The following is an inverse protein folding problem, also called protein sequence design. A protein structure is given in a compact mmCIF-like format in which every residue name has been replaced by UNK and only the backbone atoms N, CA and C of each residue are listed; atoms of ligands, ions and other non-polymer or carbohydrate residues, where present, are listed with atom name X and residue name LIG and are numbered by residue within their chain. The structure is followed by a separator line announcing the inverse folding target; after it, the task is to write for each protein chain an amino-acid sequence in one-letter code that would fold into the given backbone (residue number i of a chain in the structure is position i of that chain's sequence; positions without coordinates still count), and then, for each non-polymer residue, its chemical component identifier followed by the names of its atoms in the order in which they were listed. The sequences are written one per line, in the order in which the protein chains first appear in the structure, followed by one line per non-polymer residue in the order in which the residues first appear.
data_IF_530738926088
#
_entry.id   IF_530738926088
#
_cell.length_a   1.000
_cell.length_b   1.000
_cell.length_c   1.000
_cell.angle_alpha   90.00
_cell.angle_beta   90.00
_cell.angle_gamma   90.00
#
_symmetry.space_group_name_H-M   'P 1'
#
loop_
_entity.id
_entity.type
_entity.pdbx_description
1 polymer ?
#
# COMPACT_ATOMS: atom_id res chain seq x y z
N UNK A 1 42.72 -62.92 -17.91
CA UNK A 1 41.23 -61.77 -18.43
C UNK A 1 40.37 -61.23 -18.00
N UNK A 2 39.97 -61.08 -17.02
CA UNK A 2 38.66 -60.62 -16.03
C UNK A 2 37.66 -59.42 -16.62
N UNK A 3 36.28 -60.31 -17.94
CA UNK A 3 35.61 -58.82 -18.39
C UNK A 3 34.91 -58.58 -17.12
N UNK A 4 35.08 -57.39 -17.23
CA UNK A 4 34.15 -56.52 -16.06
C UNK A 4 32.44 -55.82 -16.96
N UNK A 5 31.36 -56.53 -16.47
CA UNK A 5 30.17 -56.35 -17.27
C UNK A 5 29.46 -54.90 -16.31
N UNK A 6 29.66 -53.78 -16.76
CA UNK A 6 29.08 -52.40 -16.17
C UNK A 6 27.63 -52.72 -16.39
N UNK A 7 26.86 -52.83 -14.92
CA UNK A 7 25.08 -52.47 -15.42
C UNK A 7 24.86 -50.92 -15.42
N UNK A 8 24.36 -50.59 -16.08
CA UNK A 8 23.57 -48.88 -16.35
C UNK A 8 22.82 -49.61 -15.55
N UNK A 9 21.96 -49.08 -14.88
CA UNK A 9 20.63 -48.70 -14.02
C UNK A 9 20.25 -47.26 -14.66
N UNK A 10 19.33 -47.69 -15.46
CA UNK A 10 18.11 -46.24 -15.70
C UNK A 10 17.30 -45.49 -14.45
N UNK A 11 17.45 -44.55 -13.89
CA UNK A 11 16.80 -44.13 -13.09
C UNK A 11 15.83 -43.22 -14.15
N UNK A 12 14.24 -43.92 -13.75
CA UNK A 12 13.21 -43.24 -13.92
C UNK A 12 12.98 -41.72 -13.35
N UNK A 13 13.48 -41.01 -14.04
CA UNK A 13 12.37 -39.55 -13.51
C UNK A 13 11.37 -39.69 -13.80
N UNK A 14 10.70 -39.29 -12.71
CA UNK A 14 9.24 -39.52 -12.21
C UNK A 14 8.52 -37.96 -12.41
N UNK A 15 8.47 -37.69 -13.98
CA UNK A 15 7.61 -36.17 -13.76
C UNK A 15 6.68 -35.86 -12.89
N UNK A 16 6.27 -35.30 -11.49
CA UNK A 16 5.42 -34.87 -11.36
C UNK A 16 4.93 -33.57 -11.84
N UNK A 17 3.59 -33.91 -12.22
CA UNK A 17 3.07 -32.70 -13.02
C UNK A 17 2.25 -31.89 -12.36
N UNK A 18 2.81 -31.02 -11.64
CA UNK A 18 2.26 -30.33 -10.68
C UNK A 18 0.73 -29.22 -11.42
N UNK A 19 -0.16 -29.93 -11.19
CA UNK A 19 -1.44 -28.46 -12.03
C UNK A 19 -1.59 -27.53 -10.76
N UNK A 20 -1.23 -26.64 -11.57
CA UNK A 20 -1.03 -25.20 -10.50
C UNK A 20 -2.58 -24.73 -10.37
N UNK A 21 -3.27 -25.29 -10.08
CA UNK A 21 -5.00 -24.91 -9.81
C UNK A 21 -4.22 -23.71 -9.05
N UNK A 22 -4.54 -22.21 -9.64
CA UNK A 22 -4.48 -21.14 -9.23
C UNK A 22 -5.57 -20.38 -7.97
N UNK A 23 -6.06 -21.10 -7.02
CA UNK A 23 -6.72 -20.63 -6.23
C UNK A 23 -5.99 -19.40 -5.27
N UNK A 24 -6.08 -18.42 -5.42
CA UNK A 24 -6.05 -16.77 -5.36
C UNK A 24 -5.63 -17.15 -3.45
N UNK A 25 -4.31 -17.26 -3.28
CA UNK A 25 -4.49 -16.77 -1.96
C UNK A 25 -5.53 -16.01 -1.26
N UNK A 26 -6.24 -16.30 0.22
CA UNK A 26 -6.81 -15.11 0.60
C UNK A 26 -6.13 -13.80 0.83
N UNK A 27 -6.71 -13.14 1.01
CA UNK A 27 -6.08 -11.39 1.39
C UNK A 27 -5.39 -11.47 2.90
N UNK A 28 -4.43 -11.07 3.23
CA UNK A 28 -4.16 -10.82 4.58
C UNK A 28 -5.34 -10.34 5.44
N UNK A 29 -5.49 -11.02 6.54
CA UNK A 29 -6.53 -10.33 7.41
C UNK A 29 -6.84 -8.94 7.54
N UNK A 30 -5.99 -8.03 7.75
CA UNK A 30 -6.16 -6.50 8.02
C UNK A 30 -6.38 -5.92 6.65
N UNK A 31 -5.93 -6.80 5.25
CA UNK A 31 -6.47 -6.16 3.77
C UNK A 31 -7.37 -6.34 3.39
N UNK A 32 -7.99 -7.48 4.50
CA UNK A 32 -9.51 -7.68 4.26
C UNK A 32 -10.57 -7.30 4.77
N UNK A 33 -10.17 -6.95 6.02
CA UNK A 33 -10.98 -5.97 6.53
C UNK A 33 -11.18 -4.60 6.29
N UNK A 34 -9.62 -4.27 5.41
CA UNK A 34 -10.01 -2.40 5.12
C UNK A 34 -11.15 -2.92 3.73
N UNK A 35 -10.84 -3.65 3.22
CA UNK A 35 -11.72 -4.18 1.87
C UNK A 35 -13.02 -4.02 2.16
N UNK A 36 -13.13 -5.04 2.99
CA UNK A 36 -14.50 -5.37 3.51
C UNK A 36 -15.63 -3.92 4.34
N UNK A 37 -14.78 -2.87 4.56
CA UNK A 37 -14.81 -1.96 4.83
C UNK A 37 -15.22 -0.41 4.06
N UNK A 38 -14.39 -0.90 2.96
CA UNK A 38 -14.63 -0.24 1.46
C UNK A 38 -15.66 -0.81 0.86
N UNK A 39 -15.90 -2.12 0.76
CA UNK A 39 -17.76 -2.29 0.31
C UNK A 39 -18.79 -1.58 0.62
N UNK A 40 -18.76 -2.10 1.77
CA UNK A 40 -19.70 -1.02 2.98
C UNK A 40 -19.95 0.42 1.77
N UNK A 41 -18.53 1.12 2.24
CA UNK A 41 -18.60 2.42 1.94
C UNK A 41 -19.00 2.30 0.34
N UNK A 42 -18.29 2.01 -0.53
CA UNK A 42 -19.23 2.02 -1.92
C UNK A 42 -20.93 1.10 -2.26
N UNK A 43 -20.94 0.35 -1.46
CA UNK A 43 -22.72 0.19 -1.48
C UNK A 43 -23.45 1.16 -0.68
N UNK A 44 -22.75 2.04 0.36
CA UNK A 44 -23.65 3.26 0.94
C UNK A 44 -24.25 2.42 2.52
N UNK A 45 -23.80 1.33 2.60
CA UNK A 45 -24.19 0.40 3.68
C UNK A 45 -23.08 0.42 4.99
N UNK A 46 -22.27 2.04 5.39
CA UNK A 46 -21.58 2.20 6.02
C UNK A 46 -22.18 1.39 7.53
N UNK A 47 -21.56 1.23 8.51
CA UNK A 47 -22.14 0.97 9.55
C UNK A 47 -21.37 1.85 10.89
N UNK A 48 -20.45 2.53 10.67
CA UNK A 48 -19.65 3.64 11.53
C UNK A 48 -18.91 3.31 13.03
N UNK A 49 -18.41 2.21 12.40
CA UNK A 49 -18.62 1.21 14.05
C UNK A 49 -17.34 1.97 15.09
N UNK A 50 -17.80 1.77 15.82
CA UNK A 50 -16.73 2.55 17.19
C UNK A 50 -16.27 3.88 17.03
N UNK A 51 -17.56 4.45 16.81
CA UNK A 51 -17.06 6.90 16.42
C UNK A 51 -18.47 7.05 17.55
N UNK A 52 -18.66 6.08 19.16
CA UNK A 52 -19.42 6.79 19.88
C UNK A 52 -18.88 7.20 21.17
N UNK A 53 -19.50 7.75 22.06
CA UNK A 53 -18.63 8.29 23.27
C UNK A 53 -18.06 7.06 24.22
N UNK A 54 -18.60 5.93 23.94
CA UNK A 54 -18.27 4.93 25.22
C UNK A 54 -16.50 4.05 24.38
N UNK A 55 -16.73 4.91 22.87
CA UNK A 55 -15.10 3.91 22.56
C UNK A 55 -14.05 5.11 22.50
N UNK A 56 -14.73 6.63 22.53
CA UNK A 56 -13.71 7.58 23.33
C UNK A 56 -13.59 7.51 24.06
N UNK A 57 -14.09 6.73 25.02
CA UNK A 57 -13.51 6.71 26.47
C UNK A 57 -12.58 5.77 26.90
N UNK A 58 -12.84 4.62 26.05
CA UNK A 58 -11.58 3.33 25.91
C UNK A 58 -10.42 4.20 25.73
N UNK A 59 -10.22 4.12 23.99
CA UNK A 59 -9.05 4.90 23.29
C UNK A 59 -8.44 6.07 24.09
N UNK A 60 -9.17 6.70 25.23
CA UNK A 60 -8.39 8.10 25.64
C UNK A 60 -7.38 7.96 26.70
N UNK A 61 -7.08 6.69 26.73
CA UNK A 61 -6.08 6.18 28.02
C UNK A 61 -4.56 5.62 26.72
N UNK A 62 -5.23 4.89 25.68
CA UNK A 62 -4.26 4.35 24.87
C UNK A 62 -4.58 4.00 23.87
N UNK A 63 -4.00 3.76 22.52
CA UNK A 63 -4.10 3.51 21.24
C UNK A 63 -3.69 1.79 20.78
N UNK A 64 -4.08 0.90 19.99
CA UNK A 64 -3.74 0.35 19.23
C UNK A 64 -4.51 -0.33 17.73
N UNK A 65 -4.14 0.39 16.97
CA UNK A 65 -4.47 0.78 15.64
C UNK A 65 -4.06 -1.22 14.78
N UNK A 66 -5.06 -1.40 14.46
CA UNK A 66 -4.75 -2.57 13.44
C UNK A 66 -3.99 -2.47 12.27
N UNK A 67 -3.98 -0.73 11.49
CA UNK A 67 -3.10 -0.83 10.42
C UNK A 67 -2.47 0.67 10.36
N UNK A 68 -1.89 0.73 9.85
CA UNK A 68 -1.39 2.52 9.33
C UNK A 68 -1.42 2.46 7.70
N UNK A 69 -2.46 3.31 7.61
CA UNK A 69 -2.28 4.01 6.14
C UNK A 69 -1.46 5.48 6.04
N UNK A 70 -0.45 5.46 4.67
CA UNK A 70 0.26 6.32 4.47
C UNK A 70 -0.97 6.78 3.07
N UNK A 71 -1.73 8.45 3.38
CA UNK A 71 -2.47 8.64 2.11
C UNK A 71 -2.48 9.90 1.52
N UNK A 72 -3.16 10.26 0.98
CA UNK A 72 -3.28 12.03 0.58
C UNK A 72 -3.21 12.79 1.70
N UNK A 73 -3.15 14.44 1.72
CA UNK A 73 -4.24 15.04 2.25
C UNK A 73 -5.15 15.60 1.40
N UNK A 74 -5.77 15.28 0.42
CA UNK A 74 -6.84 15.60 -0.16
C UNK A 74 -7.92 14.98 0.43
N UNK A 75 -8.89 16.35 0.37
CA UNK A 75 -9.93 16.39 1.46
C UNK A 75 -11.24 15.31 1.13
N UNK A 76 -10.91 14.67 -0.13
CA UNK A 76 -12.24 14.00 -0.37
C UNK A 76 -11.20 12.12 -0.34
N UNK A 77 -10.19 12.05 0.35
CA UNK A 77 -9.75 10.62 0.67
C UNK A 77 -9.56 10.50 2.26
N UNK A 78 -10.48 10.54 2.96
CA UNK A 78 -9.51 10.36 4.21
C UNK A 78 -10.12 8.86 5.04
N UNK A 79 -9.18 7.99 5.15
CA UNK A 79 -9.20 7.18 5.18
C UNK A 79 -10.21 5.75 6.33
N UNK A 80 -10.32 7.18 7.28
CA UNK A 80 -11.63 6.51 8.32
C UNK A 80 -13.24 5.99 7.70
N UNK A 81 -13.23 6.84 6.60
CA UNK A 81 -14.57 7.10 5.78
C UNK A 81 -14.66 6.00 4.95
N UNK A 82 -13.67 6.48 4.06
CA UNK A 82 -13.28 5.12 3.18
C UNK A 82 -13.43 3.50 3.19
N UNK A 83 -12.87 2.82 4.53
CA UNK A 83 -12.56 1.83 4.97
C UNK A 83 -14.00 1.61 5.74
N UNK A 84 -14.99 2.45 6.44
CA UNK A 84 -15.72 2.23 7.50
C UNK A 84 -14.99 1.87 8.66
N UNK A 85 -14.11 2.75 9.05
CA UNK A 85 -13.34 2.16 10.63
C UNK A 85 -13.47 3.16 11.43
N UNK A 86 -13.34 2.83 12.73
CA UNK A 86 -13.81 3.53 14.05
C UNK A 86 -12.95 4.69 14.40
N UNK A 87 -13.02 4.83 15.54
CA UNK A 87 -11.55 5.61 16.60
C UNK A 87 -10.58 5.07 16.85
N UNK A 88 -9.38 4.92 16.91
CA UNK A 88 -8.39 4.52 17.11
C UNK A 88 -8.43 2.70 16.35
N UNK A 89 -8.94 2.49 15.21
CA UNK A 89 -8.49 1.63 14.18
C UNK A 89 -7.48 1.36 13.69
N UNK A 90 -7.28 3.17 12.79
CA UNK A 90 -6.39 3.06 12.24
C UNK A 90 -5.11 4.08 12.59
N UNK A 91 -4.20 3.65 12.19
CA UNK A 91 -2.83 4.85 12.28
C UNK A 91 -3.07 5.91 11.33
N UNK A 92 -3.15 6.69 10.64
CA UNK A 92 -3.31 7.52 9.45
C UNK A 92 -2.27 8.18 9.72
N UNK A 93 -1.58 8.57 8.19
CA UNK A 93 -0.12 10.04 7.58
C UNK A 93 -1.09 10.07 6.67
N UNK A 94 -0.96 11.68 6.30
CA UNK A 94 -1.50 11.99 5.79
C UNK A 94 -0.30 13.39 5.33
N UNK A 95 -0.28 13.22 3.38
CA UNK A 95 0.88 14.25 3.06
C UNK A 95 0.31 14.69 1.57
N UNK A 96 0.22 15.62 0.96
CA UNK A 96 -0.05 15.39 -0.54
C UNK A 96 0.62 14.65 -1.22
N UNK A 97 0.08 14.32 -1.97
CA UNK A 97 0.41 12.93 -3.40
C UNK A 97 1.15 11.93 -2.55
N UNK A 98 0.50 11.45 -0.92
CA UNK A 98 1.12 10.56 -0.36
C UNK A 98 2.44 10.29 -0.16
N UNK A 99 3.32 11.12 0.15
CA UNK A 99 4.97 10.69 -0.17
C UNK A 99 5.74 10.28 1.09
N UNK A 100 6.34 9.63 1.37
CA UNK A 100 7.21 9.27 2.44
C UNK A 100 8.03 10.39 2.86
N UNK A 101 8.20 11.36 3.47
CA UNK A 101 9.12 12.20 4.14
C UNK A 101 9.43 11.67 4.95
N UNK A 102 10.69 12.66 6.00
CA UNK A 102 10.93 12.03 6.83
C UNK A 102 10.03 11.97 8.17
N UNK A 103 9.09 12.99 8.10
CA UNK A 103 8.02 13.16 9.44
C UNK A 103 7.09 11.89 8.84
N UNK A 104 6.60 11.75 7.71
CA UNK A 104 6.13 10.35 7.42
C UNK A 104 6.38 9.34 7.64
N UNK A 105 7.92 9.04 7.48
CA UNK A 105 8.43 7.46 7.56
C UNK A 105 8.45 7.55 8.89
N UNK A 106 8.76 8.69 9.91
CA UNK A 106 9.06 8.60 11.62
C UNK A 106 7.92 7.75 12.04
N UNK A 107 6.80 9.03 11.59
CA UNK A 107 5.37 8.52 11.98
C UNK A 107 4.51 7.02 11.90
N UNK A 108 5.55 6.77 10.76
CA UNK A 108 4.74 5.20 10.43
C UNK A 108 6.07 4.20 11.27
N UNK A 109 6.93 4.27 11.84
CA UNK A 109 7.77 3.43 12.32
C UNK A 109 7.54 3.77 13.54
N UNK A 110 6.96 4.59 14.07
CA UNK A 110 6.15 4.99 15.15
C UNK A 110 4.84 4.27 15.43
N UNK A 111 3.85 3.85 14.23
CA UNK A 111 3.07 3.20 14.36
C UNK A 111 3.55 1.92 14.36
N UNK A 112 4.56 1.35 13.68
CA UNK A 112 5.13 -0.28 14.00
C UNK A 112 5.59 -0.84 15.05
N UNK A 113 6.64 -0.16 15.30
CA UNK A 113 7.30 -0.39 16.45
C UNK A 113 7.20 -0.04 17.49
N UNK A 114 6.20 1.33 18.05
CA UNK A 114 5.81 1.85 19.38
C UNK A 114 3.86 1.53 19.58
N UNK A 115 3.49 1.36 18.63
CA UNK A 115 1.80 1.07 18.73
C UNK A 115 1.60 -0.18 18.43
N UNK A 116 2.83 -1.44 17.41
CA UNK A 116 2.56 -2.77 17.13
C UNK A 116 1.64 -3.06 16.32
N UNK A 117 1.07 -1.93 15.37
CA UNK A 117 0.62 -1.89 13.93
C UNK A 117 1.39 -2.95 12.93
N UNK A 118 0.49 -4.26 12.57
CA UNK A 118 1.40 -5.34 11.53
C UNK A 118 1.11 -5.27 10.13
N UNK A 119 0.21 -4.06 9.76
CA UNK A 119 0.15 -3.77 8.36
C UNK A 119 0.20 -1.87 8.41
N UNK A 120 0.28 -1.84 6.72
CA UNK A 120 0.73 -0.59 6.09
C UNK A 120 0.05 -0.72 4.78
N UNK A 121 -0.90 0.13 4.38
CA UNK A 121 -1.83 0.55 3.21
C UNK A 121 -0.71 2.15 2.99
N UNK A 122 0.08 1.87 1.50
CA UNK A 122 0.05 2.87 0.78
C UNK A 122 -0.97 3.74 -0.18
N UNK A 123 -2.14 4.70 0.18
CA UNK A 123 -2.94 4.56 -0.90
C UNK A 123 -3.12 6.06 -1.66
N UNK A 124 -2.56 6.00 -2.76
CA UNK A 124 -2.91 6.93 -3.56
C UNK A 124 -4.33 7.19 -4.11
N UNK A 125 -4.66 8.05 -4.99
CA UNK A 125 -5.90 8.41 -5.26
C UNK A 125 -5.94 8.90 -7.21
N UNK A 126 -7.02 8.94 -7.63
CA UNK A 126 -7.26 9.25 -8.71
C UNK A 126 -7.40 11.06 -8.80
N UNK A 127 -7.20 11.50 -10.17
CA UNK A 127 -7.03 12.86 -10.03
C UNK A 127 -6.55 14.20 -9.03
N UNK A 128 -5.24 13.35 -8.60
CA UNK A 128 -4.06 13.44 -7.20
C UNK A 128 -3.57 14.98 -7.81
N UNK A 129 -4.03 15.87 -7.47
CA UNK A 129 -2.99 17.24 -7.88
C UNK A 129 -1.74 17.12 -7.48
N UNK A 130 -1.17 16.62 -6.37
CA UNK A 130 0.43 16.53 -6.51
C UNK A 130 0.77 16.52 -7.45
N UNK A 131 0.34 14.47 -8.19
CA UNK A 131 0.81 13.24 -8.79
C UNK A 131 0.54 14.58 -10.50
N UNK A 132 -0.45 15.22 -10.49
CA UNK A 132 -0.96 16.04 -11.98
C UNK A 132 0.13 17.43 -12.20
N UNK A 133 0.79 17.91 -10.98
CA UNK A 133 1.70 18.86 -10.73
C UNK A 133 2.81 18.30 -11.42
N UNK A 134 3.39 16.94 -10.45
CA UNK A 134 4.45 16.69 -11.10
C UNK A 134 4.98 16.14 -12.33
N UNK A 135 3.63 15.12 -13.10
CA UNK A 135 3.47 15.35 -14.72
C UNK A 135 3.74 16.20 -15.66
N UNK A 136 3.11 17.70 -15.27
CA UNK A 136 3.62 18.50 -15.80
C UNK A 136 4.80 19.29 -15.98
N UNK A 137 5.25 18.77 -14.56
CA UNK A 137 7.03 19.75 -14.29
C UNK A 137 6.85 21.55 -14.39
N UNK A 138 7.63 21.63 -13.55
CA UNK A 138 7.68 23.22 -13.61
C UNK A 138 8.27 23.34 -12.05
N UNK A 139 8.43 24.55 -11.49
CA UNK A 139 8.59 24.81 -9.78
C UNK A 139 6.82 25.20 -9.98
N UNK A 140 6.38 25.12 -8.71
CA UNK A 140 5.54 26.29 -8.32
C UNK A 140 5.67 26.87 -7.27
N UNK A 141 6.91 26.97 -6.29
CA UNK A 141 7.28 27.55 -5.45
C UNK A 141 7.21 26.70 -4.27
N UNK A 142 8.45 27.82 -3.25
CA UNK A 142 7.94 27.20 -1.92
C UNK A 142 7.98 25.99 -1.25
N UNK A 143 7.30 25.19 -0.61
CA UNK A 143 7.50 24.15 0.35
C UNK A 143 7.19 22.67 -0.84
N UNK A 144 5.90 23.12 -1.83
CA UNK A 144 5.13 22.34 -2.85
C UNK A 144 6.43 22.00 -3.50
N UNK A 145 7.48 22.68 -4.16
CA UNK A 145 8.49 22.05 -4.78
C UNK A 145 8.97 20.78 -4.33
N UNK A 146 9.24 20.67 -2.92
CA UNK A 146 9.29 19.30 -2.23
C UNK A 146 8.81 18.30 -2.91
N UNK A 147 7.93 18.60 -2.46
CA UNK A 147 6.34 17.21 -2.83
C UNK A 147 6.79 17.03 -4.49
N UNK A 148 6.48 17.66 -5.11
CA UNK A 148 7.15 17.48 -6.64
C UNK A 148 8.42 17.25 -6.59
N UNK A 149 9.50 17.41 -6.83
CA UNK A 149 10.36 16.73 -6.54
C UNK A 149 10.38 15.31 -6.09
N UNK A 150 9.79 15.18 -4.92
CA UNK A 150 9.54 13.63 -4.43
C UNK A 150 8.75 12.88 -5.65
N UNK A 151 7.78 13.02 -6.20
CA UNK A 151 7.04 12.36 -7.26
C UNK A 151 7.39 12.08 -8.48
N UNK A 152 8.43 12.86 -8.56
CA UNK A 152 9.25 13.04 -9.94
C UNK A 152 9.54 11.74 -10.78
N UNK A 153 10.21 11.08 -10.20
CA UNK A 153 10.21 9.78 -10.26
C UNK A 153 9.32 9.01 -10.75
N UNK A 154 8.27 9.06 -10.65
CA UNK A 154 7.25 8.52 -10.42
C UNK A 154 6.37 8.98 -12.23
N UNK A 155 6.50 9.83 -11.63
CA UNK A 155 5.86 10.89 -13.24
C UNK A 155 6.55 10.55 -14.48
N UNK A 156 8.04 10.33 -14.31
CA UNK A 156 8.75 10.05 -15.24
C UNK A 156 8.82 8.90 -16.17
N UNK A 157 8.52 7.55 -14.78
CA UNK A 157 8.12 6.25 -15.46
C UNK A 157 7.21 6.12 -15.75
N UNK A 158 5.73 6.79 -15.64
CA UNK A 158 5.08 6.97 -15.97
C UNK A 158 4.59 7.54 -17.56
N UNK A 159 5.25 8.72 -17.99
CA UNK A 159 5.62 9.46 -19.07
C UNK A 159 6.12 7.91 -20.62
N UNK A 160 6.99 7.38 -19.91
CA UNK A 160 8.03 6.47 -20.68
C UNK A 160 6.80 5.01 -20.99
N UNK A 161 5.97 4.78 -20.36
CA UNK A 161 4.59 3.46 -20.70
C UNK A 161 3.83 4.18 -21.48
N UNK A 162 3.56 3.47 -22.47
CA UNK A 162 2.24 4.19 -23.68
C UNK A 162 1.41 3.13 -23.17
N UNK A 163 1.03 2.42 -22.84
CA UNK A 163 -0.47 1.82 -21.98
C UNK A 163 -1.57 2.74 -21.91
N UNK A 164 -2.67 2.12 -22.16
CA UNK A 164 -4.07 2.37 -22.58
C UNK A 164 -4.35 2.95 -21.54
N UNK A 165 -4.28 3.57 -20.06
CA UNK A 165 -4.64 4.39 -19.39
C UNK A 165 -4.30 5.52 -19.29
N UNK A 166 -4.88 6.87 -18.99
CA UNK A 166 -4.36 8.15 -18.82
C UNK A 166 -2.72 8.52 -18.15
N UNK A 167 -2.30 9.11 -18.64
CA UNK A 167 -1.46 9.45 -18.02
C UNK A 167 -1.19 9.73 -16.67
N UNK A 168 -1.86 10.99 -16.09
CA UNK A 168 -2.20 11.12 -14.94
C UNK A 168 -2.54 9.48 -14.08
N UNK A 169 -3.49 8.53 -14.36
CA UNK A 169 -3.74 7.27 -13.59
C UNK A 169 -2.22 6.56 -13.60
N UNK A 170 -1.74 6.30 -14.41
CA UNK A 170 -0.50 6.09 -14.27
C UNK A 170 0.64 6.47 -13.50
N UNK A 171 0.59 8.03 -13.21
CA UNK A 171 1.63 8.46 -12.74
C UNK A 171 0.85 8.45 -10.97
N UNK A 172 -0.20 8.20 -10.55
CA UNK A 172 -0.51 7.72 -9.47
C UNK A 172 -0.01 6.06 -9.40
N UNK A 173 -0.25 5.20 -9.77
CA UNK A 173 -0.03 3.87 -9.48
C UNK A 173 1.49 3.87 -9.58
N UNK A 174 2.43 4.67 -10.39
CA UNK A 174 4.20 5.03 -10.22
C UNK A 174 4.10 5.46 -8.80
N UNK A 175 3.49 6.69 -8.54
CA UNK A 175 3.73 6.96 -7.42
C UNK A 175 3.98 6.20 -6.04
N UNK A 176 2.35 5.25 -5.88
CA UNK A 176 2.01 4.27 -4.97
C UNK A 176 3.67 3.42 -4.89
N UNK A 177 4.00 2.77 -6.11
CA UNK A 177 4.87 2.07 -6.22
C UNK A 177 6.24 2.52 -6.02
N UNK A 178 6.53 4.28 -6.37
CA UNK A 178 7.69 4.73 -5.67
C UNK A 178 7.73 5.06 -4.24
N UNK A 179 7.02 5.41 -3.69
CA UNK A 179 6.48 5.01 -2.01
C UNK A 179 6.97 4.06 -1.52
N UNK A 180 6.49 2.83 -1.91
CA UNK A 180 7.08 1.56 -1.49
C UNK A 180 8.28 1.41 -1.49
N UNK A 181 8.80 2.08 -2.54
CA UNK A 181 10.37 1.50 -2.74
C UNK A 181 11.39 2.44 -1.50
N UNK A 182 10.01 3.92 -1.59
CA UNK A 182 10.89 4.83 -0.27
C UNK A 182 10.62 4.26 0.63
N UNK A 183 10.18 3.57 1.04
CA UNK A 183 9.88 3.25 2.46
C UNK A 183 11.09 2.27 3.01
N UNK A 184 11.10 0.94 1.91
CA UNK A 184 12.18 -0.04 1.73
C UNK A 184 13.34 0.54 1.55
N UNK A 185 13.84 1.49 1.16
CA UNK A 185 15.13 2.09 1.19
C UNK A 185 15.25 2.69 2.56
N UNK A 186 14.74 3.87 3.06
CA UNK A 186 15.02 5.01 3.42
C UNK A 186 13.83 4.73 5.28
N UNK A 187 13.46 3.77 5.43
CA UNK A 187 13.23 3.48 6.84
C UNK A 187 14.16 1.79 7.09
N UNK A 188 15.16 1.36 7.24
CA UNK A 188 15.37 0.08 7.92
C UNK A 188 14.43 -0.70 8.82
N UNK A 189 14.08 -0.05 9.86
CA UNK A 189 12.85 -0.72 10.39
C UNK A 189 11.76 -1.11 10.28
N UNK A 190 11.45 -0.14 9.62
CA UNK A 190 10.67 -1.06 8.43
C UNK A 190 9.82 -2.17 7.32
N UNK A 191 11.36 -1.98 6.69
CA UNK A 191 11.95 -2.94 6.19
C UNK A 191 12.50 -4.58 6.61
N UNK A 192 13.06 -4.14 7.78
CA UNK A 192 13.32 -5.36 8.82
C UNK A 192 12.01 -6.05 9.04
N UNK A 193 11.13 -5.28 9.75
CA UNK A 193 9.58 -5.75 9.93
C UNK A 193 9.08 -6.39 8.87
N UNK A 194 8.75 -5.79 7.63
CA UNK A 194 8.46 -6.56 6.30
C UNK A 194 9.19 -7.84 6.34
N UNK A 195 10.54 -8.11 6.53
CA UNK A 195 11.58 -9.17 5.83
C UNK A 195 11.62 -10.39 6.93
N UNK A 196 10.89 -9.83 7.69
CA UNK A 196 10.52 -10.78 9.32
C UNK A 196 9.25 -11.23 9.14
N UNK A 197 8.13 -10.62 8.05
CA UNK A 197 6.91 -11.15 7.95
C UNK A 197 5.84 -10.42 8.98
N UNK A 198 6.81 -10.10 10.15
CA UNK A 198 6.04 -8.81 10.97
C UNK A 198 5.62 -7.63 10.53
N UNK A 199 5.28 -6.96 9.32
CA UNK A 199 4.71 -6.04 8.57
C UNK A 199 4.30 -6.59 7.69
N UNK A 200 3.00 -6.55 7.03
CA UNK A 200 2.31 -6.53 5.85
C UNK A 200 2.38 -4.51 4.71
N UNK A 201 3.41 -4.39 3.88
CA UNK A 201 3.29 -3.54 3.21
C UNK A 201 2.58 -3.75 2.29
N UNK A 202 1.29 -2.62 1.46
CA UNK A 202 0.96 -3.04 0.53
C UNK A 202 0.46 -1.56 0.08
N UNK A 203 0.65 -1.53 -1.66
CA UNK A 203 -0.12 -0.40 -2.16
C UNK A 203 -1.14 -0.25 -2.67
N UNK A 204 -2.14 0.71 -2.63
CA UNK A 204 -3.38 0.39 -2.82
C UNK A 204 -3.95 2.18 -3.97
N UNK A 205 -4.81 2.46 -4.54
CA UNK A 205 -5.38 3.04 -5.38
C UNK A 205 -6.90 3.46 -4.97
N UNK A 206 -7.59 4.30 -5.02
CA UNK A 206 -8.83 5.01 -4.70
C UNK A 206 -9.41 5.56 -6.15
N UNK A 207 -10.22 5.28 -6.40
CA UNK A 207 -10.86 5.94 -7.07
C UNK A 207 -12.13 6.70 -6.76
N UNK A 208 -11.87 7.81 -7.26
CA UNK A 208 -12.99 9.05 -6.63
C UNK A 208 -14.10 9.14 -6.73
N UNK A 209 -14.81 8.02 -8.49
CA UNK A 209 -16.16 8.16 -9.13
C UNK A 209 -16.90 7.00 -8.19
N UNK A 210 -16.14 5.91 -8.27
CA UNK A 210 -16.65 4.56 -7.65
C UNK A 210 -16.47 4.18 -6.38
N UNK A 211 -15.39 4.98 -5.39
CA UNK A 211 -15.51 4.64 -4.15
C UNK A 211 -14.92 3.75 -3.92
N UNK A 212 -14.17 3.16 -4.65
CA UNK A 212 -13.25 1.63 -4.63
C UNK A 212 -12.17 1.75 -4.42
N UNK A 213 -11.38 0.98 -3.63
CA UNK A 213 -10.11 0.92 -3.27
C UNK A 213 -9.66 -0.74 -3.95
N UNK A 214 -8.84 -0.08 -4.69
CA UNK A 214 -8.13 -1.44 -5.73
C UNK A 214 -6.03 -1.54 -5.16
N UNK A 215 -6.03 -2.73 -4.83
CA UNK A 215 -4.43 -3.63 -4.74
C UNK A 215 -3.83 -2.93 -5.68
N UNK A 216 -2.62 -2.24 -5.31
CA UNK A 216 -1.61 -1.88 -6.48
C UNK A 216 -0.68 -3.23 -7.00
N UNK A 217 -0.39 -3.68 -7.93
CA UNK A 217 0.46 -4.71 -7.96
C UNK A 217 2.03 -4.37 -7.84
N UNK A 218 2.26 -4.95 -7.32
CA UNK A 218 3.91 -4.11 -7.42
C UNK A 218 4.43 -5.90 -8.59
N UNK A 219 5.27 -4.98 -9.50
CA UNK A 219 5.78 -5.49 -10.76
C UNK A 219 6.90 -7.00 -10.10
N UNK A 220 7.54 -7.39 -10.38
CA UNK A 220 8.31 -8.27 -10.06
C UNK A 220 10.12 -7.66 -10.64
#
# INVERSE_FOLDING_TARGET
MKKTTTRLTMAAILALAVTATGEAQPAPPHLQRLLDGNARYVSGKTTHPRQDGARRGEVAKGQAPFAMVLSCADSRVPPEILFDQGLGDLFVVRVAGNIADSNALGSLEYGAQVLGAKFLMVLGHEYCGAVDAATKGGHVGGNIDSIIEAIAPAAARAKADPDKITLLDRAVVENVREVLTVIGKRSPALAGLAAKGDLTIVGARYDLDSGEVTVVKTGK
#
